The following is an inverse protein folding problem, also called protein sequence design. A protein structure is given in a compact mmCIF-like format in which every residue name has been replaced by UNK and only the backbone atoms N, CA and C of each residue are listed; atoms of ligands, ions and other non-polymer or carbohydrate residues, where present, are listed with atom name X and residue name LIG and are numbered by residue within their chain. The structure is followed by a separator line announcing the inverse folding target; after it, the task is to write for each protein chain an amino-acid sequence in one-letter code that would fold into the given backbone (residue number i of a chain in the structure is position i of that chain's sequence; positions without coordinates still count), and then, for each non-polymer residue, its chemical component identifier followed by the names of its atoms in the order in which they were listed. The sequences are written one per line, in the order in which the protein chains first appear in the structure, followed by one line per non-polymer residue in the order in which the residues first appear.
data_IF_629031954927
#
_entry.id   IF_629031954927
#
_cell.length_a   1.000
_cell.length_b   1.000
_cell.length_c   1.000
_cell.angle_alpha   90.00
_cell.angle_beta   90.00
_cell.angle_gamma   90.00
#
_symmetry.space_group_name_H-M   'P 1'
#
loop_
_entity.id
_entity.type
_entity.pdbx_description
1 polymer ?
#
# COMPACT_ATOMS: atom_id res chain seq x y z
N UNK A 1 -7.45 45.02 5.32
CA UNK A 1 -6.40 44.72 5.45
C UNK A 1 -5.66 44.30 4.25
N UNK A 2 -4.66 44.99 3.75
CA UNK A 2 -3.52 44.80 2.99
C UNK A 2 -2.43 43.77 3.02
N UNK A 3 -3.03 42.91 2.42
CA UNK A 3 -2.05 41.17 2.45
C UNK A 3 -0.87 41.78 1.56
N UNK A 4 0.36 42.07 1.95
CA UNK A 4 1.98 41.81 0.87
C UNK A 4 2.20 40.48 1.15
N UNK A 5 2.40 40.05 -0.27
CA UNK A 5 3.07 38.28 -0.75
C UNK A 5 4.39 39.07 -0.85
N UNK A 6 5.12 38.07 0.37
CA UNK A 6 6.72 38.09 -0.12
C UNK A 6 6.82 37.12 -0.51
N UNK A 7 6.71 36.68 -2.03
CA UNK A 7 7.65 35.82 -2.93
C UNK A 7 9.06 35.80 -2.49
N UNK A 8 9.77 36.90 -2.08
CA UNK A 8 11.56 36.01 -2.00
C UNK A 8 11.74 35.56 -0.68
N UNK A 9 10.91 34.92 -0.17
CA UNK A 9 10.99 34.35 1.16
C UNK A 9 11.53 32.66 0.57
N UNK A 10 11.09 32.55 -0.52
CA UNK A 10 11.19 31.08 -1.06
C UNK A 10 13.00 30.96 -1.39
N UNK A 11 13.50 32.51 -1.70
CA UNK A 11 14.84 31.69 -2.05
C UNK A 11 15.59 32.71 -0.49
N UNK A 12 15.31 32.87 0.26
CA UNK A 12 16.05 33.00 1.57
C UNK A 12 16.17 31.84 2.01
N UNK A 13 17.75 31.53 2.46
CA UNK A 13 18.22 30.39 3.46
C UNK A 13 17.35 30.46 4.56
N UNK A 14 17.04 28.86 5.08
CA UNK A 14 16.52 28.78 6.15
C UNK A 14 17.55 28.11 7.53
N UNK A 15 17.42 29.12 8.31
CA UNK A 15 17.72 29.59 9.60
C UNK A 15 18.71 28.30 10.64
N UNK A 16 18.42 27.00 9.92
CA UNK A 16 19.19 25.66 10.14
C UNK A 16 19.76 25.33 9.46
N UNK A 17 20.40 25.61 7.90
CA UNK A 17 21.21 25.28 6.91
C UNK A 17 21.01 26.05 5.78
N UNK A 18 22.41 25.77 4.95
CA UNK A 18 22.41 26.70 3.36
C UNK A 18 21.58 26.28 2.75
N UNK A 19 20.71 25.48 3.00
CA UNK A 19 19.46 25.75 1.57
C UNK A 19 18.31 26.52 1.94
N UNK A 20 17.93 26.91 0.80
CA UNK A 20 17.04 27.95 0.60
C UNK A 20 15.71 27.22 1.02
N UNK A 21 14.84 27.72 1.67
CA UNK A 21 13.16 27.55 1.65
C UNK A 21 12.34 26.46 0.31
N UNK A 22 12.94 27.42 -1.01
CA UNK A 22 12.32 26.41 -2.47
C UNK A 22 13.21 25.02 -2.44
N UNK A 23 14.12 25.25 -2.12
CA UNK A 23 15.00 23.87 -2.09
C UNK A 23 14.50 22.69 -0.82
N UNK A 24 14.00 23.09 0.43
CA UNK A 24 13.36 22.48 1.43
C UNK A 24 11.97 22.05 0.97
N UNK A 25 11.19 22.70 0.03
CA UNK A 25 10.04 22.21 -0.42
C UNK A 25 9.96 21.26 -1.67
N UNK A 26 11.38 21.43 -2.31
CA UNK A 26 11.34 20.75 -3.76
C UNK A 26 12.00 19.33 -3.04
N UNK A 27 12.99 19.35 -1.82
CA UNK A 27 13.26 17.83 -1.47
C UNK A 27 12.32 17.36 -0.69
N UNK A 28 11.19 17.71 0.33
CA UNK A 28 10.02 17.23 0.61
C UNK A 28 9.19 17.01 -0.32
N UNK A 29 8.77 17.66 -1.51
CA UNK A 29 7.70 16.64 -2.42
C UNK A 29 8.74 15.97 -3.25
N UNK A 30 10.29 15.73 -2.94
CA UNK A 30 10.60 14.06 -3.46
C UNK A 30 10.81 13.13 -2.91
N UNK A 31 10.45 13.18 -1.26
CA UNK A 31 9.93 12.55 -0.15
C UNK A 31 8.70 12.10 -0.45
N UNK A 32 7.89 13.23 -0.18
CA UNK A 32 6.41 12.73 -0.69
C UNK A 32 6.35 11.65 -1.56
N UNK A 33 6.58 12.06 -2.94
CA UNK A 33 6.45 11.23 -4.34
C UNK A 33 7.46 9.86 -3.91
N UNK A 34 8.58 9.69 -3.35
CA UNK A 34 9.32 8.26 -3.20
C UNK A 34 8.54 7.59 -2.26
N UNK A 35 7.54 7.97 -1.06
CA UNK A 35 6.59 7.26 -0.36
C UNK A 35 5.06 6.64 -1.08
N UNK A 36 4.99 7.58 -1.86
CA UNK A 36 3.53 7.42 -2.69
C UNK A 36 3.97 6.52 -3.59
N UNK A 37 4.88 6.83 -4.33
CA UNK A 37 5.37 5.27 -5.19
C UNK A 37 5.52 3.88 -5.18
N UNK A 38 6.35 4.27 -4.00
CA UNK A 38 6.92 2.68 -3.06
C UNK A 38 5.53 1.99 -2.30
N UNK A 39 4.51 2.80 -1.76
CA UNK A 39 3.55 2.82 -0.92
C UNK A 39 2.57 2.00 -2.13
N UNK A 40 2.56 2.64 -3.01
CA UNK A 40 1.57 2.29 -4.34
C UNK A 40 1.84 1.02 -4.99
N UNK A 41 3.52 0.67 -5.57
CA UNK A 41 3.93 -0.46 -5.80
C UNK A 41 3.55 -1.34 -4.88
N UNK A 42 3.45 -1.54 -3.57
CA UNK A 42 3.50 -2.08 -2.74
C UNK A 42 2.09 -3.03 -2.74
N UNK A 43 1.11 -1.98 -2.51
CA UNK A 43 -0.63 -1.79 -2.36
C UNK A 43 -1.14 -2.53 -3.50
N UNK A 44 -0.18 -2.71 -5.15
CA UNK A 44 -0.47 -2.65 -6.19
C UNK A 44 -0.39 -4.13 -6.29
N UNK A 45 0.66 -4.56 -5.77
CA UNK A 45 1.16 -6.34 -5.89
C UNK A 45 0.33 -6.39 -4.76
N UNK A 46 0.61 -6.38 -3.59
CA UNK A 46 -0.25 -7.20 -2.28
C UNK A 46 -1.86 -6.99 -2.78
N UNK A 47 -2.37 -6.15 -2.66
CA UNK A 47 -3.73 -5.98 -3.05
C UNK A 47 -4.38 -6.73 -4.17
N UNK A 48 -3.28 -6.62 -5.80
CA UNK A 48 -4.03 -7.57 -6.81
C UNK A 48 -3.53 -9.48 -6.07
N UNK A 49 -3.21 -9.05 -5.43
CA UNK A 49 -3.18 -11.01 -4.93
C UNK A 49 -4.00 -11.07 -3.90
N UNK A 50 -4.02 -10.63 -3.14
CA UNK A 50 -5.47 -10.49 -2.52
C UNK A 50 -6.54 -10.43 -2.40
N UNK A 51 -6.42 -9.28 -3.26
CA UNK A 51 -7.85 -9.91 -3.54
C UNK A 51 -8.17 -10.78 -4.70
N UNK A 52 -7.35 -11.70 -5.68
CA UNK A 52 -7.50 -12.66 -6.54
C UNK A 52 -8.06 -13.93 -5.94
N UNK A 53 -7.09 -13.82 -4.30
CA UNK A 53 -6.84 -14.56 -3.19
C UNK A 53 -8.48 -14.79 -2.33
N UNK A 54 -9.01 -13.76 -2.31
CA UNK A 54 -10.38 -13.81 -1.86
C UNK A 54 -11.47 -14.14 -2.61
N UNK A 55 -11.19 -14.16 -3.85
CA UNK A 55 -12.22 -14.76 -4.97
C UNK A 55 -11.96 -16.80 -5.08
N UNK A 56 -11.21 -16.84 -4.82
CA UNK A 56 -10.68 -18.19 -4.98
C UNK A 56 -11.95 -19.37 -4.39
N UNK A 57 -12.37 -20.53 -4.93
CA UNK A 57 -12.97 -21.41 -4.40
C UNK A 57 -12.56 -22.24 -3.26
N UNK A 58 -11.17 -22.02 -3.05
CA UNK A 58 -10.86 -23.00 -1.95
C UNK A 58 -10.57 -21.95 -0.53
N UNK A 59 -11.22 -22.54 0.36
CA UNK A 59 -11.72 -21.63 1.84
C UNK A 59 -10.30 -21.32 1.99
N UNK A 60 -9.40 -21.99 2.37
CA UNK A 60 -7.93 -21.89 3.29
C UNK A 60 -7.22 -20.77 2.26
N UNK A 61 -7.54 -20.12 1.69
CA UNK A 61 -6.91 -19.08 0.72
C UNK A 61 -7.96 -18.20 0.80
N UNK A 62 -9.05 -18.00 1.03
CA UNK A 62 -9.98 -16.82 1.33
C UNK A 62 -9.93 -16.47 2.31
N UNK A 63 -10.05 -16.75 3.28
CA UNK A 63 -9.82 -16.79 4.73
C UNK A 63 -9.19 -16.12 5.00
N UNK A 64 -7.82 -16.11 4.96
CA UNK A 64 -6.54 -15.41 5.38
C UNK A 64 -6.97 -13.97 4.49
N UNK A 65 -7.13 -14.09 2.84
CA UNK A 65 -7.15 -13.51 2.34
C UNK A 65 -8.43 -12.02 2.92
N UNK A 66 -9.69 -12.58 3.31
CA UNK A 66 -10.48 -11.67 3.83
C UNK A 66 -9.98 -11.62 5.71
N UNK A 67 -9.24 -12.11 5.55
CA UNK A 67 -8.85 -11.73 7.21
C UNK A 67 -8.10 -10.16 7.39
N UNK A 68 -7.01 -10.59 6.13
CA UNK A 68 -6.05 -9.37 5.55
C UNK A 68 -6.78 -7.93 5.60
N UNK A 69 -7.56 -8.35 4.55
CA UNK A 69 -8.53 -6.99 4.53
C UNK A 69 -9.44 -6.45 5.08
N UNK A 70 -10.12 -7.28 6.35
CA UNK A 70 -10.27 -6.48 7.61
C UNK A 70 -9.78 -5.78 8.20
N UNK A 71 -8.78 -6.47 8.66
CA UNK A 71 -7.71 -5.78 9.61
C UNK A 71 -6.93 -4.81 9.54
N UNK A 72 -6.61 -4.24 7.90
CA UNK A 72 -6.37 -3.26 7.22
C UNK A 72 -7.21 -2.26 7.13
N UNK A 73 -8.41 -2.75 7.01
CA UNK A 73 -9.32 -1.72 6.74
C UNK A 73 -10.27 -0.96 8.11
N UNK A 74 -10.15 -1.97 8.96
CA UNK A 74 -11.23 -1.59 10.01
C UNK A 74 -9.91 -0.39 11.07
N UNK A 75 -8.96 -0.73 11.03
CA UNK A 75 -7.75 0.18 11.60
C UNK A 75 -7.82 1.65 10.70
N UNK A 76 -7.52 2.64 11.47
CA UNK A 76 -7.62 3.72 11.06
C UNK A 76 -5.45 4.02 10.76
N UNK A 77 -5.47 4.24 9.49
CA UNK A 77 -3.84 4.32 9.02
C UNK A 77 -2.82 5.47 9.78
N UNK A 78 -3.30 6.20 10.59
CA UNK A 78 -2.54 6.79 11.28
C UNK A 78 -2.36 5.87 12.88
N UNK A 79 -3.37 5.34 13.13
CA UNK A 79 -3.03 4.14 14.27
C UNK A 79 -2.21 3.14 13.72
N UNK A 80 -1.58 2.44 12.43
CA UNK A 80 -1.17 1.45 11.98
C UNK A 80 0.00 1.89 11.51
N UNK A 81 -0.05 3.36 11.33
CA UNK A 81 1.79 3.80 10.83
C UNK A 81 2.11 4.36 12.74
N UNK A 82 1.87 4.21 13.94
CA UNK A 82 2.21 4.70 15.31
C UNK A 82 2.43 3.19 15.30
N UNK A 83 1.58 2.31 14.99
CA UNK A 83 2.08 0.63 15.64
C UNK A 83 3.33 0.14 15.50
N UNK A 84 3.80 0.76 13.96
CA UNK A 84 4.65 0.06 13.60
C UNK A 84 5.49 0.47 13.42
N UNK A 85 5.88 2.05 13.99
CA UNK A 85 7.16 3.13 14.11
C UNK A 85 7.11 2.60 15.62
N UNK A 86 6.76 2.72 16.65
CA UNK A 86 6.91 2.71 18.15
C UNK A 86 6.36 0.93 18.65
N UNK A 87 6.09 0.19 18.42
CA UNK A 87 5.34 -0.68 19.15
C UNK A 87 6.00 -1.96 18.14
N UNK A 88 5.99 -2.04 16.92
CA UNK A 88 6.63 -3.28 16.32
C UNK A 88 7.81 -3.90 16.69
N UNK A 89 8.90 -2.35 16.99
CA UNK A 89 9.99 -2.58 17.24
C UNK A 89 10.40 -3.27 18.31
N UNK A 90 9.39 -2.64 19.82
CA UNK A 90 9.29 -3.62 20.53
C UNK A 90 9.12 -5.09 21.04
N UNK A 91 8.30 -5.64 19.84
CA UNK A 91 7.61 -7.72 20.39
C UNK A 91 8.56 -8.14 18.95
N UNK A 92 9.55 -6.84 18.34
CA UNK A 92 10.68 -8.13 17.81
C UNK A 92 11.53 -8.51 18.68
N UNK A 93 12.60 -9.54 18.38
CA UNK A 93 13.86 -9.96 19.12
C UNK A 93 15.24 -9.06 19.51
N UNK A 94 15.18 -9.42 20.66
CA UNK A 94 16.24 -7.99 21.19
C UNK A 94 17.38 -7.41 19.87
N UNK A 95 18.02 -8.41 19.50
CA UNK A 95 19.28 -8.15 18.50
C UNK A 95 18.43 -7.10 17.27
N UNK A 96 17.05 -7.74 16.58
CA UNK A 96 16.48 -7.17 15.57
C UNK A 96 15.77 -5.87 16.00
N UNK A 97 15.54 -5.50 16.88
CA UNK A 97 14.57 -4.76 17.36
C UNK A 97 15.49 -3.54 18.32
N UNK A 98 17.00 -3.99 17.85
CA UNK A 98 17.94 -3.30 18.22
C UNK A 98 18.76 -2.24 16.71
N UNK A 99 18.69 -3.74 16.16
CA UNK A 99 18.47 -2.78 14.78
C UNK A 99 17.43 -1.81 14.00
N UNK A 100 16.44 -2.42 14.11
CA UNK A 100 14.95 -1.27 13.56
C UNK A 100 15.14 0.09 14.06
N UNK A 101 15.48 0.09 15.62
CA UNK A 101 15.90 1.47 16.28
C UNK A 101 16.72 1.91 15.96
N UNK A 102 17.90 1.75 15.55
CA UNK A 102 19.21 2.63 15.83
C UNK A 102 20.09 2.27 14.52
N UNK A 103 19.85 0.68 13.49
CA UNK A 103 20.70 0.66 12.33
C UNK A 103 20.17 0.63 11.21
N UNK A 104 18.56 0.92 11.16
CA UNK A 104 17.84 0.97 10.55
C UNK A 104 18.11 1.84 9.24
N UNK A 105 18.36 2.18 8.24
CA UNK A 105 18.63 3.22 7.28
C UNK A 105 17.16 3.35 6.58
N UNK A 106 16.82 4.79 6.90
CA UNK A 106 15.84 5.75 6.23
C UNK A 106 14.57 4.92 7.38
N UNK A 107 14.52 4.87 8.29
CA UNK A 107 13.85 3.84 8.42
C UNK A 107 12.00 4.52 8.51
N UNK A 108 12.29 6.17 9.18
CA UNK A 108 10.56 6.81 8.63
C UNK A 108 10.30 6.56 7.59
N UNK A 109 10.71 6.31 6.30
CA UNK A 109 10.76 6.29 4.95
C UNK A 109 10.26 4.75 4.71
N UNK A 110 11.04 4.04 5.27
CA UNK A 110 10.41 2.36 5.38
C UNK A 110 9.24 2.36 6.36
N UNK A 111 8.93 2.73 7.01
CA UNK A 111 7.44 2.32 7.56
C UNK A 111 6.41 2.77 6.90
N UNK A 112 6.49 4.38 6.41
CA UNK A 112 5.95 4.98 5.70
C UNK A 112 5.59 3.73 4.81
N UNK A 113 5.91 4.29 4.14
CA UNK A 113 6.20 3.02 2.77
C UNK A 113 5.32 1.97 3.05
N UNK A 114 5.52 1.00 4.19
CA UNK A 114 5.32 -0.09 3.90
C UNK A 114 3.75 0.30 5.09
N UNK A 115 3.45 1.28 5.59
CA UNK A 115 1.98 1.10 6.73
C UNK A 115 1.22 1.47 5.70
N UNK A 116 1.37 2.79 4.58
CA UNK A 116 0.66 3.31 3.65
C UNK A 116 0.40 2.00 2.59
N UNK A 117 1.17 1.43 2.40
CA UNK A 117 1.15 0.22 1.15
C UNK A 117 0.49 -0.76 1.96
N UNK A 118 0.47 -1.41 2.60
CA UNK A 118 -0.55 -2.29 3.62
C UNK A 118 -1.83 -1.86 4.05
N UNK A 119 -2.33 -0.81 4.18
CA UNK A 119 -3.24 0.04 4.22
C UNK A 119 -3.95 0.01 3.13
N UNK A 120 -3.77 0.10 2.25
CA UNK A 120 -3.79 0.62 0.70
C UNK A 120 -4.23 -0.34 -0.17
N UNK A 121 -3.04 -1.35 -0.03
CA UNK A 121 -3.24 -2.85 -0.12
C UNK A 121 -4.58 -3.79 -0.12
N UNK A 122 -5.44 -3.44 1.30
CA UNK A 122 -6.29 -3.94 1.22
C UNK A 122 -7.55 -2.82 0.50
N UNK A 123 -7.54 -1.38 0.38
CA UNK A 123 -8.64 -0.94 -0.73
C UNK A 123 -8.23 -1.91 -1.94
N UNK A 124 -7.24 -2.00 -2.32
CA UNK A 124 -7.03 -2.35 -4.29
C UNK A 124 -7.71 -3.93 -4.09
N UNK A 125 -7.29 -4.56 -3.20
CA UNK A 125 -7.93 -5.61 -2.49
C UNK A 125 -9.46 -6.57 -2.78
N UNK A 126 -9.95 -5.05 -2.25
CA UNK A 126 -11.71 -5.01 -2.59
C UNK A 126 -12.30 -4.50 -3.76
N UNK A 127 -11.11 -3.30 -4.65
CA UNK A 127 -11.56 -3.15 -5.80
C UNK A 127 -11.23 -4.35 -7.15
N UNK A 128 -10.20 -5.25 -6.70
CA UNK A 128 -9.44 -6.61 -7.69
C UNK A 128 -11.37 -7.15 -7.17
N UNK A 129 -11.67 -7.93 -5.98
CA UNK A 129 -12.65 -8.87 -5.76
C UNK A 129 -13.91 -8.21 -6.79
N UNK A 130 -14.48 -7.10 -6.19
CA UNK A 130 -15.38 -6.49 -7.19
C UNK A 130 -15.41 -6.64 -8.95
N UNK A 131 -14.69 -5.75 -9.30
CA UNK A 131 -14.11 -6.16 -10.74
C UNK A 131 -14.00 -7.92 -11.03
N UNK A 132 -13.48 -8.88 -10.26
CA UNK A 132 -13.93 -10.29 -10.98
C UNK A 132 -15.45 -10.44 -10.07
N UNK A 133 -16.13 -10.17 -9.49
CA UNK A 133 -17.77 -11.03 -9.16
C UNK A 133 -18.64 -9.93 -9.99
N UNK A 134 -17.76 -8.64 -10.61
CA UNK A 134 -19.03 -7.86 -11.87
C UNK A 134 -19.59 -8.54 -13.26
N UNK A 135 -17.96 -9.81 -13.04
CA UNK A 135 -18.37 -10.46 -14.60
C UNK A 135 -19.24 -11.46 -14.66
N UNK A 136 -19.75 -11.57 -16.09
CA UNK A 136 -21.14 -12.34 -16.33
C UNK A 136 -20.72 -13.99 -15.85
N UNK A 137 -21.37 -14.61 -14.61
CA UNK A 137 -21.33 -16.20 -14.39
C UNK A 137 -20.89 -16.82 -15.71
N UNK A 138 -21.69 -16.46 -17.32
CA UNK A 138 -21.44 -17.50 -18.19
C UNK A 138 -20.37 -17.58 -18.79
N UNK A 139 -19.37 -16.45 -18.34
CA UNK A 139 -17.55 -16.68 -18.95
C UNK A 139 -17.13 -17.40 -18.43
N UNK A 140 -17.40 -18.00 -16.58
CA UNK A 140 -16.33 -19.05 -16.32
C UNK A 140 -17.27 -19.86 -16.99
N UNK A 141 -18.88 -20.23 -17.32
CA UNK A 141 -18.83 -21.43 -17.49
C UNK A 141 -19.10 -21.71 -18.99
N UNK A 142 -18.80 -21.32 -20.21
CA UNK A 142 -18.16 -21.50 -21.04
C UNK A 142 -16.57 -21.81 -21.07
N UNK A 143 -15.91 -21.47 -20.41
CA UNK A 143 -14.54 -21.45 -20.20
C UNK A 143 -14.35 -22.77 -19.64
N UNK A 144 -14.95 -23.13 -19.11
CA UNK A 144 -15.23 -24.63 -18.21
C UNK A 144 -15.98 -25.42 -19.45
N UNK A 145 -16.96 -25.32 -20.41
CA UNK A 145 -17.03 -25.93 -21.64
C UNK A 145 -16.67 -26.51 -22.57
N UNK A 146 -15.93 -25.32 -22.61
CA UNK A 146 -14.64 -25.33 -23.53
C UNK A 146 -12.75 -26.09 -22.81
N UNK A 147 -13.53 -27.16 -22.08
CA UNK A 147 -12.54 -28.00 -21.11
C UNK A 147 -11.16 -26.91 -20.33
N UNK A 148 -11.55 -25.94 -19.90
CA UNK A 148 -10.39 -24.80 -19.42
C UNK A 148 -10.58 -25.57 -18.01
N UNK A 149 -9.33 -25.67 -17.32
CA UNK A 149 -9.57 -25.82 -15.71
C UNK A 149 -9.57 -24.78 -15.22
N UNK A 150 -10.55 -25.23 -13.85
CA UNK A 150 -10.72 -23.65 -12.97
C UNK A 150 -9.50 -22.94 -12.83
N UNK A 151 -8.37 -23.14 -12.89
CA UNK A 151 -7.30 -22.46 -12.85
C UNK A 151 -6.71 -21.74 -14.19
N UNK A 152 -7.20 -22.30 -15.30
CA UNK A 152 -6.82 -21.97 -16.33
C UNK A 152 -7.94 -21.15 -17.24
N UNK A 153 -9.13 -21.10 -16.78
CA UNK A 153 -10.37 -20.57 -16.89
C UNK A 153 -10.44 -19.07 -15.97
N UNK A 154 -9.87 -18.98 -14.77
CA UNK A 154 -9.22 -17.89 -14.29
C UNK A 154 -8.11 -17.20 -14.78
N UNK A 155 -7.26 -17.68 -15.08
CA UNK A 155 -5.83 -17.15 -15.70
C UNK A 155 -5.92 -16.50 -16.80
N UNK A 156 -6.77 -17.27 -17.87
CA UNK A 156 -7.14 -16.33 -19.32
C UNK A 156 -8.30 -16.06 -19.11
N UNK A 157 -9.14 -16.08 -18.97
CA UNK A 157 -10.48 -15.30 -19.04
C UNK A 157 -11.29 -14.56 -18.16
N UNK A 158 -11.17 -15.12 -16.93
CA UNK A 158 -11.58 -13.88 -16.04
C UNK A 158 -10.67 -12.80 -15.53
N UNK A 159 -9.25 -13.13 -15.14
CA UNK A 159 -8.64 -12.09 -14.55
C UNK A 159 -8.20 -10.79 -15.72
N UNK A 160 -8.29 -11.48 -16.85
CA UNK A 160 -7.58 -10.42 -18.11
C UNK A 160 -9.20 -9.37 -17.96
N UNK A 161 -10.29 -9.61 -18.31
CA UNK A 161 -11.56 -9.16 -18.02
C UNK A 161 -11.80 -8.21 -16.91
N UNK A 162 -11.16 -8.44 -15.37
CA UNK A 162 -11.86 -7.84 -14.42
C UNK A 162 -11.18 -6.27 -14.47
#
# INVERSE_FOLDING_TARGET
MTYHWNWHLFLEQVQSGDETYLQWMVSGLGWTLAVALSAWFIALVLGSLIGTLRTAPKRWLSVPATAWVELFRNIPVLVQLFLRFFVVPELLPPKLSLWVKQDMPSKEFITAALALGLFTSARIAEQVRAGIQSLPRGQSYAALALGFTRTQAYRYVILPMA
#
